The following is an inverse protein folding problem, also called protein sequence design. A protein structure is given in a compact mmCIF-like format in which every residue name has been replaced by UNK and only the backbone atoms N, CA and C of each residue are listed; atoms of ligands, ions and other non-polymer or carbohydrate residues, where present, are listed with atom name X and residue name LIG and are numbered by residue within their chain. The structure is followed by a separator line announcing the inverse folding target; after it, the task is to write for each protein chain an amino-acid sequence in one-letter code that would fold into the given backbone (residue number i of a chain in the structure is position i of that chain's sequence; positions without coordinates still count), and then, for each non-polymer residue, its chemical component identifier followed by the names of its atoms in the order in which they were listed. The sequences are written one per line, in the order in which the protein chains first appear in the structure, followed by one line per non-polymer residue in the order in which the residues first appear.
data_IF_529193297024
#
_entry.id   IF_529193297024
#
_cell.length_a   1.000
_cell.length_b   1.000
_cell.length_c   1.000
_cell.angle_alpha   90.00
_cell.angle_beta   90.00
_cell.angle_gamma   90.00
#
_symmetry.space_group_name_H-M   'P 1'
#
loop_
_entity.id
_entity.type
_entity.pdbx_description
1 polymer ?
#
# COMPACT_ATOMS: atom_id res chain seq x y z
N UNK A 1 28.27 -25.43 -0.54
CA UNK A 1 29.09 -24.36 -0.91
C UNK A 1 27.96 -23.09 0.15
N UNK A 2 29.05 -22.23 0.96
CA UNK A 2 28.24 -21.09 1.72
C UNK A 2 27.92 -19.85 0.68
N UNK A 3 26.77 -19.34 1.10
CA UNK A 3 26.42 -18.37 0.34
C UNK A 3 27.46 -17.15 0.04
N UNK A 4 27.59 -16.33 -0.23
CA UNK A 4 28.58 -15.25 -0.20
C UNK A 4 28.06 -13.99 0.79
N UNK A 5 29.02 -13.27 1.14
CA UNK A 5 28.85 -12.29 2.47
C UNK A 5 27.82 -11.47 1.89
N UNK A 6 26.95 -11.33 2.74
CA UNK A 6 25.50 -9.90 1.64
C UNK A 6 26.41 -8.41 1.85
N UNK A 7 26.07 -7.95 1.49
CA UNK A 7 25.88 -6.58 0.88
C UNK A 7 25.57 -5.54 1.61
N UNK A 8 24.18 -5.31 1.84
CA UNK A 8 23.08 -4.74 3.06
C UNK A 8 22.44 -5.52 3.59
N UNK A 9 22.04 -6.24 3.78
CA UNK A 9 21.35 -7.22 5.18
C UNK A 9 22.40 -7.82 6.24
N UNK A 10 22.04 -7.94 7.11
CA UNK A 10 22.12 -8.96 7.93
C UNK A 10 22.86 -10.18 8.08
N UNK A 11 21.84 -11.13 6.94
CA UNK A 11 21.77 -12.33 6.56
C UNK A 11 21.32 -12.45 5.24
N UNK A 12 22.02 -13.74 4.55
CA UNK A 12 21.90 -13.61 3.28
C UNK A 12 20.99 -13.77 3.31
N UNK A 13 19.72 -13.41 1.33
CA UNK A 13 18.32 -13.41 1.13
C UNK A 13 17.50 -15.08 1.05
N UNK A 14 16.39 -15.24 0.66
CA UNK A 14 16.02 -15.99 0.72
C UNK A 14 16.54 -17.14 -0.39
N UNK A 15 16.51 -16.25 -1.45
CA UNK A 15 17.38 -16.93 -2.43
C UNK A 15 18.67 -17.79 -2.54
N UNK A 16 19.25 -17.39 -1.61
CA UNK A 16 20.20 -18.02 -0.62
C UNK A 16 20.33 -19.92 -0.94
N UNK A 17 19.22 -19.86 -0.60
CA UNK A 17 19.36 -21.78 -0.66
C UNK A 17 18.59 -22.17 -1.96
N UNK A 18 18.12 -21.26 -2.97
CA UNK A 18 18.05 -22.00 -4.29
C UNK A 18 18.65 -23.27 -4.80
N UNK A 19 18.02 -24.11 -5.48
CA UNK A 19 18.35 -24.52 -6.25
C UNK A 19 18.34 -24.46 -7.46
N UNK A 20 19.85 -24.69 -8.13
CA UNK A 20 20.16 -23.93 -9.70
C UNK A 20 18.88 -24.18 -10.67
N UNK A 21 18.14 -24.64 -10.59
CA UNK A 21 16.48 -24.82 -11.14
C UNK A 21 15.46 -23.42 -10.90
N UNK A 22 15.51 -23.27 -9.52
CA UNK A 22 14.08 -22.90 -8.47
C UNK A 22 15.63 -21.08 -8.80
N UNK A 23 16.61 -20.96 -9.11
CA UNK A 23 17.76 -19.82 -9.39
C UNK A 23 16.91 -19.22 -10.55
N UNK A 24 17.30 -20.81 -11.59
CA UNK A 24 16.94 -19.92 -13.08
C UNK A 24 15.07 -19.60 -13.50
N UNK A 25 14.52 -19.79 -12.84
CA UNK A 25 12.83 -19.87 -12.36
C UNK A 25 12.62 -18.49 -11.98
N UNK A 26 13.04 -17.93 -11.02
CA UNK A 26 12.84 -16.87 -10.48
C UNK A 26 14.19 -15.69 -11.40
N UNK A 27 14.77 -15.67 -11.59
CA UNK A 27 15.24 -14.92 -13.21
C UNK A 27 14.68 -14.55 -14.20
N UNK A 28 13.67 -16.10 -14.44
CA UNK A 28 13.15 -15.75 -15.38
C UNK A 28 11.62 -15.05 -15.04
N UNK A 29 11.21 -15.46 -14.00
CA UNK A 29 10.19 -14.49 -13.62
C UNK A 29 10.47 -12.94 -13.13
N UNK A 30 11.47 -12.98 -12.67
CA UNK A 30 11.79 -11.47 -12.58
C UNK A 30 12.09 -10.60 -13.93
N UNK A 31 12.51 -11.19 -15.34
CA UNK A 31 12.44 -10.79 -15.93
C UNK A 31 10.89 -10.54 -16.85
N UNK A 32 10.18 -11.21 -16.38
CA UNK A 32 8.91 -11.21 -16.72
C UNK A 32 7.82 -10.36 -16.24
N UNK A 33 8.27 -10.47 -15.32
CA UNK A 33 7.86 -8.95 -13.88
C UNK A 33 8.46 -7.27 -14.65
N UNK A 34 9.93 -7.05 -14.88
CA UNK A 34 10.48 -6.15 -16.24
C UNK A 34 9.56 -6.11 -16.82
N UNK A 35 9.47 -6.76 -17.63
CA UNK A 35 8.48 -6.67 -19.26
C UNK A 35 7.06 -6.38 -18.32
N UNK A 36 6.74 -6.91 -17.84
CA UNK A 36 5.19 -6.72 -17.32
C UNK A 36 5.07 -5.58 -17.00
N UNK A 37 6.08 -4.71 -16.13
CA UNK A 37 6.00 -2.92 -15.70
C UNK A 37 5.95 -2.26 -16.60
N UNK A 38 6.13 -2.78 -17.86
CA UNK A 38 6.61 -1.55 -19.33
C UNK A 38 5.08 -1.50 -19.72
N UNK A 39 4.55 -2.43 -19.29
CA UNK A 39 2.71 -2.63 -19.70
C UNK A 39 2.16 -0.68 -19.22
N UNK A 40 2.75 -0.16 -18.16
CA UNK A 40 2.32 0.93 -18.36
C UNK A 40 2.48 1.99 -19.19
N UNK A 41 3.54 1.58 -20.41
CA UNK A 41 2.95 2.34 -21.59
C UNK A 41 1.94 2.20 -22.51
N UNK A 42 1.30 1.10 -22.40
CA UNK A 42 0.04 0.92 -22.87
C UNK A 42 -0.88 1.24 -21.68
N UNK A 43 -1.04 2.16 -20.39
CA UNK A 43 -1.83 2.76 -19.91
C UNK A 43 -1.97 4.26 -20.46
N UNK A 44 -3.18 4.76 -20.88
CA UNK A 44 -3.42 6.09 -20.52
C UNK A 44 -2.98 6.65 -19.94
N UNK A 45 -2.12 8.08 -19.46
CA UNK A 45 -1.94 8.53 -18.54
C UNK A 45 -3.69 9.37 -17.61
N UNK A 46 -3.50 9.05 -16.38
CA UNK A 46 -4.59 9.76 -15.75
C UNK A 46 -5.11 11.25 -16.23
N UNK A 47 -6.70 10.89 -16.95
CA UNK A 47 -7.50 12.44 -17.03
C UNK A 47 -7.10 13.74 -16.14
N UNK A 48 -6.47 14.51 -16.51
CA UNK A 48 -6.56 15.84 -15.46
C UNK A 48 -7.60 15.80 -14.85
N UNK A 49 -6.65 16.39 -13.50
CA UNK A 49 -7.68 16.21 -12.30
C UNK A 49 -9.65 16.52 -12.81
N UNK A 50 -10.54 15.46 -13.04
CA UNK A 50 -11.60 16.24 -13.18
C UNK A 50 -12.17 17.10 -12.75
N UNK A 51 -12.17 18.26 -13.58
CA UNK A 51 -12.86 19.69 -13.04
C UNK A 51 -14.16 19.10 -13.92
N UNK A 52 -15.21 18.44 -13.26
CA UNK A 52 -16.42 18.22 -13.41
C UNK A 52 -16.97 19.17 -13.56
N UNK A 53 -17.92 19.49 -14.63
CA UNK A 53 -18.65 20.68 -15.31
C UNK A 53 -18.79 21.81 -14.29
N UNK A 54 -18.79 21.95 -12.90
CA UNK A 54 -18.94 22.71 -12.03
C UNK A 54 -17.61 23.04 -11.32
N UNK A 55 -16.54 22.89 -11.47
CA UNK A 55 -15.06 23.07 -11.61
C UNK A 55 -14.45 22.73 -10.33
N UNK A 56 -15.01 21.52 -9.22
CA UNK A 56 -14.70 21.19 -8.18
C UNK A 56 -13.77 20.27 -7.91
N UNK A 57 -12.57 20.21 -7.21
CA UNK A 57 -11.65 19.21 -6.55
C UNK A 57 -12.16 18.12 -5.99
N UNK A 58 -11.73 17.06 -5.69
CA UNK A 58 -11.94 16.00 -4.76
C UNK A 58 -11.55 16.18 -3.20
N UNK A 59 -10.98 17.44 -3.17
CA UNK A 59 -10.36 17.43 -1.75
C UNK A 59 -10.80 18.36 -1.48
N UNK A 60 -11.42 19.86 -2.45
CA UNK A 60 -12.37 20.68 -1.92
C UNK A 60 -13.63 20.24 -1.52
N UNK A 61 -14.72 19.09 -2.41
CA UNK A 61 -15.53 18.28 -1.68
C UNK A 61 -15.15 17.85 0.00
N UNK A 62 -14.08 17.49 -0.04
CA UNK A 62 -14.00 16.53 1.37
C UNK A 62 -14.05 17.42 2.30
N UNK A 63 -13.21 19.09 2.01
CA UNK A 63 -13.12 20.16 2.94
C UNK A 63 -14.65 20.41 3.10
N UNK A 64 -15.20 20.78 2.04
CA UNK A 64 -16.83 21.56 2.59
C UNK A 64 -17.55 20.40 3.36
N UNK A 65 -17.56 19.41 3.17
CA UNK A 65 -18.07 18.20 3.82
C UNK A 65 -17.59 18.16 5.52
N UNK A 66 -16.11 18.43 5.79
CA UNK A 66 -15.66 18.59 6.60
C UNK A 66 -16.15 19.96 7.71
N UNK A 67 -16.69 20.95 6.57
CA UNK A 67 -17.26 22.36 7.28
C UNK A 67 -18.32 22.01 7.75
N UNK A 68 -19.29 21.37 7.00
CA UNK A 68 -20.33 21.69 6.81
C UNK A 68 -20.91 20.80 8.73
N UNK A 69 -20.39 19.85 8.48
CA UNK A 69 -20.02 19.26 10.07
C UNK A 69 -19.58 19.78 11.00
N UNK A 70 -18.22 20.18 10.80
CA UNK A 70 -18.18 20.87 12.02
C UNK A 70 -19.78 22.19 12.51
N UNK A 71 -20.00 22.68 11.69
CA UNK A 71 -21.32 23.88 11.70
C UNK A 71 -22.41 22.88 12.33
N UNK A 72 -22.61 22.13 12.89
CA UNK A 72 -23.56 20.99 13.28
C UNK A 72 -24.47 20.24 12.32
N UNK A 73 -23.87 20.14 11.07
CA UNK A 73 -24.61 19.11 10.14
C UNK A 73 -24.48 17.74 10.89
N UNK A 74 -25.62 17.24 10.26
CA UNK A 74 -25.07 15.52 10.12
C UNK A 74 -24.13 14.95 8.86
N UNK A 75 -23.32 14.25 8.93
CA UNK A 75 -22.85 13.91 7.74
C UNK A 75 -23.11 13.06 6.99
N UNK A 76 -24.24 12.43 6.77
CA UNK A 76 -24.55 11.98 6.01
C UNK A 76 -25.16 12.99 4.62
N UNK A 77 -26.04 13.64 6.18
CA UNK A 77 -26.85 15.30 4.55
C UNK A 77 -26.11 15.56 4.08
N UNK A 78 -25.39 16.14 4.74
CA UNK A 78 -24.28 17.32 4.32
C UNK A 78 -23.14 16.77 2.95
N UNK A 79 -22.72 15.02 3.43
CA UNK A 79 -21.96 14.68 2.05
C UNK A 79 -23.36 14.42 0.92
N UNK A 80 -24.66 14.32 1.13
CA UNK A 80 -25.33 13.56 0.15
C UNK A 80 -25.41 15.01 -0.86
N UNK A 81 -25.48 16.41 0.01
CA UNK A 81 -26.06 17.61 -0.89
C UNK A 81 -24.51 17.82 -1.37
N UNK A 82 -23.69 17.54 -0.60
CA UNK A 82 -22.15 18.18 -1.77
C UNK A 82 -21.67 17.15 -2.58
N UNK A 83 -22.10 16.26 -2.36
CA UNK A 83 -22.40 15.30 -3.82
C UNK A 83 -22.95 15.76 -4.91
N UNK A 84 -24.40 15.74 -4.49
CA UNK A 84 -25.34 16.55 -5.49
C UNK A 84 -24.67 17.97 -6.37
N UNK A 85 -24.46 18.94 -5.47
CA UNK A 85 -23.94 19.58 -5.76
C UNK A 85 -22.45 19.75 -7.31
N UNK A 86 -21.67 18.76 -6.44
CA UNK A 86 -20.55 18.54 -7.09
C UNK A 86 -21.03 17.66 -8.61
N UNK A 87 -21.95 17.19 -8.79
CA UNK A 87 -22.26 16.10 -10.05
C UNK A 87 -22.01 14.96 -10.03
N UNK A 88 -21.22 14.48 -8.57
CA UNK A 88 -20.95 12.78 -7.98
C UNK A 88 -21.83 11.92 -8.21
N UNK A 89 -21.57 10.96 -8.21
CA UNK A 89 -22.74 9.92 -8.29
C UNK A 89 -22.72 9.55 -6.13
N UNK A 90 -24.45 9.28 -5.78
CA UNK A 90 -24.47 8.61 -4.84
C UNK A 90 -24.74 7.35 -4.46
N UNK A 91 -24.12 6.32 -5.43
CA UNK A 91 -25.16 4.99 -5.65
C UNK A 91 -23.48 4.53 -6.30
N UNK A 92 -23.93 3.13 -5.79
CA UNK A 92 -24.03 2.49 -4.51
C UNK A 92 -23.30 3.44 -3.17
N UNK A 93 -23.66 2.75 -2.12
CA UNK A 93 -23.32 3.28 -0.66
C UNK A 93 -21.89 3.66 -0.75
N UNK A 94 -21.03 3.05 -1.21
CA UNK A 94 -19.55 2.93 -1.21
C UNK A 94 -19.04 4.30 -2.04
N UNK A 95 -19.80 4.99 -2.33
CA UNK A 95 -19.76 6.37 -3.08
C UNK A 95 -19.76 7.60 -2.21
N UNK A 96 -20.24 6.98 -0.95
CA UNK A 96 -19.75 8.23 0.80
C UNK A 96 -18.46 6.96 1.01
N UNK A 97 -18.06 8.36 1.95
CA UNK A 97 -16.49 7.59 2.65
C UNK A 97 -16.60 6.84 3.87
N UNK A 98 -16.29 6.76 4.50
CA UNK A 98 -16.68 6.23 5.93
C UNK A 98 -16.58 7.75 6.72
N UNK A 99 -17.44 7.93 7.41
CA UNK A 99 -17.54 9.22 8.54
C UNK A 99 -16.25 9.51 9.04
N UNK A 100 -15.54 8.71 9.72
CA UNK A 100 -14.62 8.43 10.73
C UNK A 100 -13.65 9.52 10.65
N UNK A 101 -13.31 10.23 9.58
CA UNK A 101 -12.35 11.17 8.89
C UNK A 101 -12.97 12.55 9.59
N UNK A 102 -13.87 12.59 8.45
CA UNK A 102 -14.82 13.96 8.65
C UNK A 102 -15.35 14.17 9.94
N UNK A 103 -15.67 13.46 10.88
CA UNK A 103 -15.88 13.25 11.74
C UNK A 103 -14.88 14.18 13.05
N UNK A 104 -13.85 13.61 12.77
CA UNK A 104 -12.40 13.73 13.27
C UNK A 104 -12.12 15.03 13.37
N UNK A 105 -11.81 15.45 11.98
CA UNK A 105 -11.60 16.72 11.51
C UNK A 105 -12.72 18.16 11.95
N UNK A 106 -13.89 17.75 11.67
CA UNK A 106 -14.69 18.74 12.29
C UNK A 106 -14.87 19.21 13.57
N UNK A 107 -14.24 18.12 14.46
CA UNK A 107 -13.86 18.52 15.86
C UNK A 107 -12.29 19.11 16.31
N UNK A 108 -11.95 19.15 15.32
CA UNK A 108 -10.31 19.73 15.73
C UNK A 108 -10.03 20.98 15.10
N UNK A 109 -9.51 21.85 15.61
CA UNK A 109 -9.00 22.94 14.34
C UNK A 109 -8.14 22.96 13.63
N UNK A 110 -7.77 23.19 12.33
CA UNK A 110 -7.21 22.50 11.34
C UNK A 110 -5.88 22.47 11.53
N UNK A 111 -5.03 23.12 12.22
CA UNK A 111 -3.81 23.35 12.49
C UNK A 111 -3.37 21.87 13.21
N UNK A 112 -4.31 20.97 14.09
CA UNK A 112 -4.14 19.93 15.18
C UNK A 112 -4.81 19.21 13.99
N UNK A 113 -5.32 19.14 13.33
CA UNK A 113 -5.37 18.13 12.14
C UNK A 113 -4.02 17.87 11.35
N UNK A 114 -3.65 18.83 11.03
CA UNK A 114 -2.14 19.10 9.93
C UNK A 114 -1.03 18.29 10.83
N UNK A 115 -0.96 18.31 11.94
CA UNK A 115 -0.06 18.04 13.58
C UNK A 115 -0.04 16.67 13.60
N UNK A 116 -1.31 16.24 13.43
CA UNK A 116 -1.97 14.34 13.79
C UNK A 116 -1.48 14.16 12.83
N UNK A 117 -1.62 14.24 11.23
CA UNK A 117 -1.44 14.05 10.13
C UNK A 117 0.32 14.00 10.05
N UNK A 118 1.30 14.75 10.38
CA UNK A 118 2.68 14.55 10.52
C UNK A 118 3.20 14.04 11.53
N UNK A 119 2.15 13.64 12.85
CA UNK A 119 2.82 12.73 13.91
C UNK A 119 2.65 11.41 13.14
N UNK A 120 1.48 11.06 12.67
CA UNK A 120 1.05 9.97 12.26
C UNK A 120 2.52 9.48 10.98
N UNK A 121 2.52 10.52 10.25
CA UNK A 121 3.81 10.02 9.20
C UNK A 121 4.81 9.76 9.65
N UNK A 122 5.43 10.79 10.63
CA UNK A 122 6.32 10.51 11.62
C UNK A 122 6.88 9.13 12.10
N UNK A 123 5.60 8.87 12.88
CA UNK A 123 5.58 7.81 13.34
C UNK A 123 5.71 6.21 13.27
N UNK A 124 5.12 6.18 11.99
CA UNK A 124 5.31 5.18 10.67
C UNK A 124 6.43 5.34 10.32
N UNK A 125 7.13 6.59 9.62
CA UNK A 125 8.46 6.56 9.54
C UNK A 125 9.51 5.92 10.16
N UNK A 126 9.25 6.29 11.56
CA UNK A 126 10.35 6.04 12.91
C UNK A 126 10.27 4.57 12.83
N UNK A 127 8.95 3.98 12.88
CA UNK A 127 8.45 2.94 13.28
C UNK A 127 9.18 1.74 12.25
N UNK A 128 9.36 2.47 10.83
CA UNK A 128 9.85 1.48 9.62
C UNK A 128 11.36 0.97 10.08
N UNK A 129 11.94 2.47 10.20
CA UNK A 129 13.55 3.02 10.29
C UNK A 129 13.63 2.08 11.41
N UNK A 130 13.58 2.04 12.30
CA UNK A 130 13.96 1.25 13.67
C UNK A 130 13.52 -0.27 13.29
N UNK A 131 12.70 -0.94 12.62
CA UNK A 131 12.37 -1.98 12.28
C UNK A 131 13.94 -2.63 11.06
N UNK A 132 13.81 -1.70 9.97
CA UNK A 132 14.63 -1.69 8.79
C UNK A 132 16.41 -1.87 9.82
N UNK A 133 16.21 -1.23 10.52
CA UNK A 133 18.03 -0.73 11.58
C UNK A 133 18.51 -2.05 12.37
N UNK A 134 17.59 -2.66 12.50
CA UNK A 134 17.73 -3.88 12.76
C UNK A 134 18.40 -5.52 11.81
N UNK A 135 17.69 -5.18 10.85
CA UNK A 135 18.04 -5.73 9.42
C UNK A 135 19.30 -5.38 8.76
N UNK A 136 19.78 -4.18 8.75
CA UNK A 136 20.79 -3.31 8.28
C UNK A 136 22.05 -3.23 8.90
N UNK A 137 23.43 -3.79 9.07
CA UNK A 137 24.32 -3.57 9.96
C UNK A 137 25.48 -2.62 9.59
N UNK A 138 25.43 -1.97 8.43
CA UNK A 138 25.78 -0.78 7.56
C UNK A 138 25.19 0.50 7.58
N UNK A 139 25.92 1.69 7.76
CA UNK A 139 25.31 2.68 7.83
C UNK A 139 24.87 3.24 6.48
N UNK A 140 25.55 3.03 5.51
CA UNK A 140 24.77 3.13 3.81
C UNK A 140 23.41 2.75 3.62
N UNK A 141 23.40 1.34 4.40
CA UNK A 141 22.13 0.68 3.67
C UNK A 141 21.20 0.89 4.69
N UNK A 142 21.29 2.05 5.84
CA UNK A 142 20.20 1.99 6.96
C UNK A 142 20.30 4.21 5.99
N UNK A 143 20.82 4.64 5.42
CA UNK A 143 21.15 5.87 4.78
C UNK A 143 19.54 5.79 3.68
N UNK A 144 20.18 4.76 2.75
CA UNK A 144 19.25 4.21 1.52
C UNK A 144 17.88 3.99 2.44
N UNK A 145 17.74 3.03 3.31
CA UNK A 145 16.51 2.90 3.84
C UNK A 145 15.39 4.55 4.66
N UNK A 146 16.43 5.25 4.64
CA UNK A 146 15.69 6.63 5.44
C UNK A 146 15.31 7.08 3.77
N UNK A 147 16.02 7.38 2.58
CA UNK A 147 15.91 7.84 1.25
C UNK A 147 14.57 7.37 1.11
N UNK A 148 15.32 5.87 0.89
CA UNK A 148 13.19 4.93 0.07
C UNK A 148 12.27 5.48 1.13
N UNK A 149 12.20 5.41 2.32
CA UNK A 149 11.01 6.12 3.36
C UNK A 149 10.71 7.38 3.29
N UNK A 150 11.11 8.12 2.90
CA UNK A 150 11.18 9.28 2.09
C UNK A 150 10.36 9.58 1.07
N UNK A 151 11.16 9.01 0.21
CA UNK A 151 10.64 8.83 -1.58
C UNK A 151 8.97 8.18 -1.23
N UNK A 152 9.15 7.25 -0.28
CA UNK A 152 8.01 6.92 -0.33
C UNK A 152 6.39 7.52 0.85
N UNK A 153 6.80 8.25 1.06
CA UNK A 153 5.71 9.31 2.12
C UNK A 153 5.84 10.25 1.66
N UNK A 154 6.13 10.73 0.13
CA UNK A 154 6.53 12.39 -0.67
C UNK A 154 5.08 13.39 -0.34
N UNK A 155 3.69 11.91 -0.61
CA UNK A 155 2.25 12.41 -0.64
C UNK A 155 1.68 12.86 1.05
N UNK A 156 2.50 11.75 1.52
CA UNK A 156 1.87 12.16 3.40
C UNK A 156 2.37 12.88 4.03
N UNK A 157 2.84 14.06 3.75
CA UNK A 157 3.76 15.18 4.09
C UNK A 157 3.36 16.14 4.12
N UNK A 158 2.14 16.26 2.71
CA UNK A 158 1.86 17.97 1.94
C UNK A 158 0.59 18.05 2.92
N UNK A 159 0.20 19.22 3.29
CA UNK A 159 -1.03 19.51 4.16
C UNK A 159 -2.28 19.57 3.07
N UNK A 160 -2.13 20.04 1.97
CA UNK A 160 -3.07 19.93 1.07
C UNK A 160 -4.22 19.00 1.09
N UNK A 161 -3.17 17.61 1.57
CA UNK A 161 -4.32 16.37 0.98
C UNK A 161 -4.78 15.93 2.58
N UNK A 162 -4.62 16.83 3.24
CA UNK A 162 -5.32 16.32 4.83
C UNK A 162 -6.64 15.45 5.18
N UNK A 163 -7.44 16.41 4.23
CA UNK A 163 -8.72 16.10 3.63
C UNK A 163 -8.75 14.41 3.17
N UNK A 164 -7.81 14.30 2.87
CA UNK A 164 -8.30 12.84 1.73
C UNK A 164 -7.81 11.59 2.39
N UNK A 165 -8.87 10.74 2.19
CA UNK A 165 -8.66 9.65 3.34
C UNK A 165 -7.99 8.63 3.17
N UNK A 166 -7.23 8.53 1.79
CA UNK A 166 -6.51 7.43 1.54
C UNK A 166 -4.86 7.74 2.14
N UNK A 167 -4.87 8.84 2.25
CA UNK A 167 -3.27 9.49 3.04
C UNK A 167 -3.46 9.28 5.09
N UNK A 168 -4.51 9.15 5.51
CA UNK A 168 -4.38 8.53 6.60
C UNK A 168 -4.50 7.07 7.13
N UNK A 169 -5.40 6.41 5.97
CA UNK A 169 -5.86 5.44 5.93
C UNK A 169 -4.68 4.26 5.48
N UNK A 170 -3.09 4.82 4.22
CA UNK A 170 -2.19 4.30 3.83
C UNK A 170 -0.86 4.26 5.00
N UNK A 171 -0.96 5.52 5.63
CA UNK A 171 -0.05 5.81 6.88
C UNK A 171 -0.34 4.75 8.15
N UNK A 172 -1.94 4.23 8.47
CA UNK A 172 -2.60 3.34 9.58
C UNK A 172 -1.91 1.99 9.18
N UNK A 173 -2.50 1.15 7.70
CA UNK A 173 -1.90 0.23 7.11
C UNK A 173 -0.72 0.25 7.23
N UNK A 174 0.29 1.17 6.98
CA UNK A 174 1.65 0.66 6.98
C UNK A 174 2.12 0.77 8.44
N UNK A 175 1.87 1.78 9.40
CA UNK A 175 2.23 1.56 10.97
C UNK A 175 1.63 0.49 11.41
N UNK A 176 0.30 -0.16 11.05
CA UNK A 176 -0.29 -1.15 11.45
C UNK A 176 0.84 -2.43 11.05
N UNK A 177 1.40 -2.53 9.78
CA UNK A 177 1.93 -3.60 9.11
C UNK A 177 3.64 -3.45 10.26
N UNK A 178 4.57 -2.10 10.26
CA UNK A 178 5.44 -2.08 11.44
C UNK A 178 5.21 -2.96 12.55
N UNK A 179 3.75 -2.65 13.22
CA UNK A 179 3.57 -2.44 14.33
C UNK A 179 3.79 -4.29 14.69
N UNK A 180 3.39 -4.64 13.86
CA UNK A 180 2.92 -5.78 13.77
C UNK A 180 4.06 -7.14 14.15
N UNK A 181 3.93 -7.73 15.12
CA UNK A 181 4.89 -8.75 15.57
C UNK A 181 4.07 -10.57 15.65
N UNK A 182 4.91 -11.23 15.83
CA UNK A 182 4.09 -12.38 15.82
C UNK A 182 3.35 -12.71 17.43
N UNK A 183 4.14 -12.53 18.01
CA UNK A 183 3.71 -12.45 19.59
C UNK A 183 2.40 -10.59 20.02
N UNK A 184 2.96 -10.19 19.24
CA UNK A 184 2.22 -8.99 19.50
C UNK A 184 1.58 -8.57 18.12
N UNK A 185 0.03 -8.86 18.15
CA UNK A 185 -0.78 -8.19 16.90
C UNK A 185 -2.22 -7.77 17.07
N UNK A 186 -2.69 -7.46 18.24
CA UNK A 186 -3.42 -6.51 18.99
C UNK A 186 -3.60 -5.12 18.10
N UNK A 187 -2.09 -4.41 18.77
CA UNK A 187 -2.06 -3.23 18.59
C UNK A 187 -1.90 -2.60 16.75
N UNK A 188 -1.69 -3.90 15.99
CA UNK A 188 -1.58 -3.49 14.82
C UNK A 188 -3.33 -3.95 13.94
N UNK A 189 -4.00 -5.26 15.04
CA UNK A 189 -5.47 -5.11 14.77
C UNK A 189 -6.13 -4.04 15.03
N UNK A 190 -6.28 -3.14 16.01
CA UNK A 190 -6.44 -2.17 16.67
C UNK A 190 -5.98 -1.11 15.49
N UNK A 191 -5.07 -0.81 14.72
CA UNK A 191 -4.31 0.89 14.03
C UNK A 191 -4.41 0.26 12.71
N UNK A 192 -5.24 -1.21 11.77
CA UNK A 192 -6.16 -1.53 11.17
C UNK A 192 -7.60 -1.35 10.94
N UNK A 193 -8.62 -1.65 12.13
CA UNK A 193 -9.71 -1.25 12.29
C UNK A 193 -9.53 0.26 12.22
N UNK A 194 -8.47 1.40 12.91
CA UNK A 194 -8.93 2.74 12.63
C UNK A 194 -8.80 2.48 11.27
N UNK A 195 -8.22 2.27 10.68
CA UNK A 195 -7.37 2.23 8.78
C UNK A 195 -9.00 2.16 7.92
N UNK A 196 -9.58 0.79 8.84
CA UNK A 196 -11.26 0.91 7.77
C UNK A 196 -12.17 1.85 8.10
N UNK A 197 -12.05 2.18 9.22
CA UNK A 197 -13.19 3.41 9.59
C UNK A 197 -12.78 4.32 9.26
N UNK A 198 -11.79 4.87 8.67
CA UNK A 198 -11.42 5.81 7.62
C UNK A 198 -11.86 5.44 6.07
N UNK A 199 -11.23 4.61 5.70
CA UNK A 199 -11.01 4.10 4.49
C UNK A 199 -11.59 2.26 4.71
N UNK A 200 -12.82 2.11 3.57
CA UNK A 200 -12.98 0.81 3.53
C UNK A 200 -12.40 0.19 2.98
N UNK A 201 -11.45 0.45 1.63
CA UNK A 201 -10.74 -0.43 0.91
C UNK A 201 -9.42 -0.42 1.74
N UNK A 202 -9.46 -0.04 3.28
CA UNK A 202 -8.19 -0.56 4.12
C UNK A 202 -8.07 -1.81 5.03
N UNK A 203 -9.52 -2.57 4.43
CA UNK A 203 -10.09 -3.98 4.45
C UNK A 203 -9.12 -4.87 4.19
N UNK A 204 -9.04 -4.96 2.79
CA UNK A 204 -8.34 -5.35 1.85
C UNK A 204 -6.69 -5.71 2.52
N UNK A 205 -6.15 -5.14 3.51
CA UNK A 205 -5.21 -5.33 4.38
C UNK A 205 -5.46 -6.70 5.03
N UNK A 206 -6.74 -5.90 6.17
CA UNK A 206 -6.76 -7.14 7.31
C UNK A 206 -7.31 -8.26 6.45
N UNK A 207 -7.60 -8.58 5.65
CA UNK A 207 -8.05 -9.49 5.05
C UNK A 207 -6.99 -10.55 4.79
N UNK A 208 -6.05 -9.43 4.08
CA UNK A 208 -4.68 -10.52 3.70
C UNK A 208 -3.52 -10.56 4.94
N UNK A 209 -4.16 -10.25 6.44
CA UNK A 209 -3.09 -10.49 7.16
C UNK A 209 -3.71 -12.03 8.25
N UNK A 210 -5.07 -11.74 7.91
CA UNK A 210 -6.41 -12.59 8.25
C UNK A 210 -5.66 -13.49 7.79
N UNK A 211 -5.85 -14.21 6.38
CA UNK A 211 -5.75 -15.01 5.30
C UNK A 211 -4.18 -15.98 5.46
N UNK A 212 -3.22 -15.08 5.41
CA UNK A 212 -1.79 -15.77 5.92
C UNK A 212 -1.34 -16.06 7.20
N UNK A 213 -2.03 -14.87 8.41
CA UNK A 213 -2.01 -15.85 9.82
C UNK A 213 -3.14 -17.46 9.74
N UNK A 214 -3.55 -17.67 9.07
CA UNK A 214 -4.41 -18.62 8.77
C UNK A 214 -3.58 -19.59 8.38
N UNK A 215 -2.92 -19.18 7.42
CA UNK A 215 -2.00 -20.15 6.78
C UNK A 215 -0.98 -20.23 7.67
N UNK A 216 -0.23 -19.62 7.73
CA UNK A 216 0.90 -19.85 9.28
C UNK A 216 0.36 -20.69 10.33
N UNK A 217 -1.01 -20.98 10.53
CA UNK A 217 -1.28 -21.74 11.72
C UNK A 217 -1.71 -20.67 12.72
N UNK A 218 -1.59 -19.70 12.75
CA UNK A 218 -1.62 -18.58 14.05
C UNK A 218 -3.00 -18.29 14.02
N UNK A 219 -3.87 -19.03 14.73
CA UNK A 219 -5.70 -18.90 14.80
C UNK A 219 -5.71 -18.20 16.01
N UNK A 220 -5.23 -17.95 16.80
CA UNK A 220 -5.00 -16.69 17.72
C UNK A 220 -5.36 -15.07 16.80
N UNK A 221 -4.21 -15.16 16.07
CA UNK A 221 -4.14 -13.77 15.29
C UNK A 221 -4.84 -13.69 14.23
N UNK A 222 -5.07 -14.89 13.50
CA UNK A 222 -6.74 -14.89 12.71
C UNK A 222 -7.44 -14.63 13.13
N UNK A 223 -7.75 -14.85 14.29
CA UNK A 223 -9.56 -14.52 15.18
C UNK A 223 -9.49 -12.91 15.16
N UNK A 224 -7.79 -12.56 15.64
CA UNK A 224 -8.25 -11.14 15.71
C UNK A 224 -7.85 -10.06 14.66
N UNK A 225 -7.74 -10.56 13.43
CA UNK A 225 -8.17 -10.05 12.54
C UNK A 225 -9.51 -10.34 11.78
N UNK A 226 -10.26 -10.94 12.17
CA UNK A 226 -11.77 -11.65 11.68
C UNK A 226 -12.50 -10.22 12.93
N UNK A 227 -11.84 -10.64 13.96
CA UNK A 227 -12.65 -9.38 14.93
C UNK A 227 -12.88 -8.24 14.27
N UNK A 228 -11.77 -8.06 14.57
CA UNK A 228 -11.67 -6.16 13.35
C UNK A 228 -12.62 -6.04 12.30
N UNK A 229 -12.58 -6.85 11.39
CA UNK A 229 -13.19 -6.81 10.11
C UNK A 229 -14.70 -7.24 10.72
N UNK A 230 -15.06 -7.73 11.56
CA UNK A 230 -16.45 -7.90 11.93
C UNK A 230 -16.75 -7.04 12.41
N UNK A 231 -16.01 -6.10 13.45
CA UNK A 231 -16.65 -4.76 13.76
C UNK A 231 -16.75 -3.64 12.90
N UNK A 232 -15.79 -3.60 12.07
CA UNK A 232 -16.16 -2.55 10.71
C UNK A 232 -17.22 -3.17 9.81
N UNK A 233 -17.32 -4.49 9.71
CA UNK A 233 -18.60 -4.88 9.31
C UNK A 233 -19.84 -4.39 9.44
N UNK A 234 -19.89 -4.81 10.67
CA UNK A 234 -21.00 -3.86 11.86
C UNK A 234 -20.80 -2.26 11.20
N UNK A 235 -20.21 -1.54 11.76
CA UNK A 235 -20.12 -0.13 10.92
C UNK A 235 -20.24 0.28 9.69
N UNK A 236 -19.93 -0.99 8.73
CA UNK A 236 -19.93 -0.34 7.24
C UNK A 236 -21.52 -0.42 6.70
N UNK A 237 -22.19 -1.66 7.39
CA UNK A 237 -23.61 -2.05 7.36
C UNK A 237 -24.63 -1.04 8.12
N UNK A 238 -24.44 -0.29 9.32
CA UNK A 238 -24.71 0.63 9.63
C UNK A 238 -24.61 2.29 8.53
N UNK A 239 -23.30 1.65 7.78
CA UNK A 239 -23.20 3.34 7.05
C UNK A 239 -23.77 3.01 5.73
N UNK A 240 -24.24 1.57 5.37
CA UNK A 240 -25.28 1.80 3.98
C UNK A 240 -26.33 2.16 4.43
N UNK A 241 -26.76 1.47 5.48
CA UNK A 241 -28.11 1.45 5.68
C UNK A 241 -28.35 3.55 6.45
N UNK A 242 -27.72 4.12 6.38
CA UNK A 242 -27.54 5.67 6.95
C UNK A 242 -27.41 6.39 5.21
N UNK A 243 -26.74 5.80 4.56
CA UNK A 243 -26.43 6.57 2.92
C UNK A 243 -28.26 6.25 2.54
N UNK A 244 -28.56 4.96 2.60
CA UNK A 244 -30.11 4.50 2.05
C UNK A 244 -31.18 5.76 2.45
N UNK A 245 -30.75 6.62 4.30
CA UNK A 245 -31.50 7.00 4.25
C UNK A 245 -31.22 8.44 3.45
N UNK A 246 -30.45 9.30 2.78
CA UNK A 246 -30.36 10.22 2.45
C UNK A 246 -29.98 10.16 0.81
N UNK A 247 -29.89 9.14 0.08
CA UNK A 247 -30.42 8.79 -1.59
C UNK A 247 -31.48 8.45 -1.54
N UNK A 248 -31.20 8.60 -3.08
CA UNK A 248 -33.05 8.19 -4.06
C UNK A 248 -32.82 7.57 -5.04
N UNK A 249 -33.86 7.11 -5.79
CA UNK A 249 -33.45 6.14 -7.04
C UNK A 249 -33.27 7.57 -8.24
N UNK A 250 -33.67 8.78 -7.99
CA UNK A 250 -33.14 9.36 -9.23
C UNK A 250 -31.55 9.71 -9.12
N UNK A 251 -30.71 9.39 -7.89
CA UNK A 251 -29.59 10.41 -7.98
C UNK A 251 -28.41 9.50 -8.92
N UNK A 252 -27.54 9.90 -9.42
CA UNK A 252 -26.44 9.51 -9.95
C UNK A 252 -25.86 7.98 -9.64
N UNK A 253 -25.55 7.15 -10.21
CA UNK A 253 -25.06 5.97 -9.98
C UNK A 253 -23.49 6.48 -10.81
N UNK A 254 -22.73 5.33 -9.63
CA UNK A 254 -21.00 5.48 -10.50
C UNK A 254 -21.45 4.60 -11.35
N UNK A 255 -20.18 4.71 -12.79
CA UNK A 255 -19.98 3.88 -13.40
C UNK A 255 -19.08 2.28 -13.26
N UNK A 256 -19.17 1.98 -11.56
CA UNK A 256 -18.63 0.39 -10.87
C UNK A 256 -17.20 0.23 -11.61
N UNK A 257 -16.76 -0.13 -11.13
CA UNK A 257 -15.10 -1.00 -10.79
C UNK A 257 -15.12 -1.62 -12.27
N UNK A 258 -15.04 -1.32 -13.20
CA UNK A 258 -14.76 -1.68 -14.49
C UNK A 258 -13.24 -1.75 -15.22
N UNK A 259 -12.40 -1.18 -14.66
CA UNK A 259 -11.08 -0.57 -15.41
C UNK A 259 -10.32 -1.28 -16.39
N UNK A 260 -9.89 -2.94 -15.63
CA UNK A 260 -9.15 -3.67 -16.64
C UNK A 260 -7.95 -3.32 -17.10
N UNK A 261 -7.12 -2.39 -16.87
CA UNK A 261 -6.32 -1.42 -17.11
C UNK A 261 -4.93 -2.23 -17.06
N UNK A 262 -4.94 -3.57 -15.97
CA UNK A 262 -3.65 -4.63 -15.95
C UNK A 262 -2.89 -4.30 -15.15
N UNK A 263 -1.58 -4.48 -14.76
CA UNK A 263 -0.51 -4.53 -14.24
C UNK A 263 0.03 -2.60 -14.07
N UNK A 264 0.11 -2.44 -15.70
CA UNK A 264 0.59 -1.16 -15.87
C UNK A 264 -0.25 0.31 -15.42
N UNK A 265 -1.53 0.10 -14.63
CA UNK A 265 -2.00 0.94 -13.99
C UNK A 265 -1.58 0.80 -12.41
N UNK A 266 -0.73 -0.57 -12.16
CA UNK A 266 -0.62 -0.43 -10.78
C UNK A 266 0.92 0.37 -11.02
N UNK A 267 1.20 0.13 -11.91
CA UNK A 267 2.55 1.08 -11.73
C UNK A 267 2.66 2.28 -11.99
N UNK A 268 1.52 2.67 -13.05
CA UNK A 268 1.71 3.78 -13.05
C UNK A 268 1.03 4.92 -11.32
N UNK A 269 0.09 4.33 -10.90
CA UNK A 269 -0.78 4.53 -9.22
C UNK A 269 0.81 4.34 -8.81
N UNK A 270 1.76 3.69 -8.50
CA UNK A 270 2.74 3.51 -7.77
C UNK A 270 4.13 4.68 -8.08
N UNK A 271 3.67 4.73 -9.06
CA UNK A 271 5.03 6.42 -9.77
C UNK A 271 4.19 7.27 -8.97
N UNK A 272 3.35 7.48 -9.48
CA UNK A 272 2.58 8.78 -8.66
C UNK A 272 2.44 9.27 -7.48
N UNK A 273 1.78 7.66 -6.98
CA UNK A 273 1.90 7.88 -5.14
C UNK A 273 3.04 7.91 -4.45
N UNK A 274 4.12 7.88 -4.91
CA UNK A 274 5.48 8.27 -4.80
C UNK A 274 6.65 9.16 -5.34
N UNK A 275 7.92 9.27 -4.51
CA UNK A 275 9.27 9.78 -5.55
C UNK A 275 9.39 9.49 -6.49
N UNK A 276 9.45 8.41 -7.19
CA UNK A 276 9.67 7.96 -8.58
C UNK A 276 8.70 8.65 -9.41
N UNK A 277 7.89 9.25 -9.03
CA UNK A 277 7.21 10.70 -10.11
C UNK A 277 8.19 11.68 -10.37
N UNK A 278 9.41 11.76 -9.66
CA UNK A 278 10.42 12.40 -10.14
C UNK A 278 11.24 11.98 -11.34
N UNK A 279 11.17 10.31 -11.21
CA UNK A 279 12.39 9.90 -12.48
C UNK A 279 11.23 10.14 -13.82
N UNK A 280 12.17 9.43 -14.94
CA UNK A 280 11.65 9.16 -16.12
C UNK A 280 10.74 7.86 -15.62
N UNK A 281 9.29 7.84 -16.55
CA UNK A 281 8.30 6.58 -16.46
C UNK A 281 9.01 5.26 -16.55
N UNK A 282 10.21 5.54 -17.51
CA UNK A 282 10.65 3.61 -17.88
C UNK A 282 11.43 3.63 -16.53
N UNK A 283 12.03 4.15 -15.72
CA UNK A 283 12.94 4.03 -14.56
C UNK A 283 12.02 3.62 -13.43
N UNK A 284 10.84 4.18 -13.26
CA UNK A 284 9.93 4.22 -12.12
C UNK A 284 9.04 3.06 -12.39
N UNK A 285 9.03 2.69 -13.53
CA UNK A 285 8.44 1.73 -14.01
C UNK A 285 9.26 0.18 -13.85
N UNK A 286 10.60 0.40 -14.04
CA UNK A 286 11.53 -0.39 -13.44
C UNK A 286 11.62 -0.91 -11.97
N UNK A 287 11.81 0.35 -11.58
CA UNK A 287 11.79 0.36 -9.95
C UNK A 287 10.74 -0.10 -8.87
N UNK A 288 9.63 -0.41 -9.81
CA UNK A 288 8.21 -0.90 -9.24
C UNK A 288 8.75 -2.17 -9.35
N UNK A 289 8.87 -2.89 -10.39
CA UNK A 289 9.02 -4.72 -10.46
C UNK A 289 10.39 -4.99 -9.72
N UNK A 290 11.52 -4.20 -9.97
CA UNK A 290 12.50 -4.43 -8.65
C UNK A 290 12.12 -3.97 -6.90
N UNK A 291 11.40 -3.15 -6.86
CA UNK A 291 10.47 -3.17 -5.52
C UNK A 291 10.01 -4.47 -5.10
N UNK A 292 8.79 -4.92 -6.09
CA UNK A 292 8.49 -5.93 -5.45
C UNK A 292 9.24 -7.43 -5.53
N UNK A 293 10.39 -7.52 -6.53
CA UNK A 293 11.35 -8.57 -6.78
C UNK A 293 12.10 -8.63 -5.12
N UNK A 294 12.38 -7.75 -4.69
CA UNK A 294 12.71 -7.29 -2.96
C UNK A 294 12.50 -8.23 -2.25
N UNK A 295 10.98 -7.62 -2.02
CA UNK A 295 10.15 -7.93 -1.13
C UNK A 295 9.79 -9.63 -1.13
N UNK A 296 9.87 -10.25 -2.57
CA UNK A 296 10.12 -11.82 -2.27
C UNK A 296 11.58 -12.19 -2.12
N UNK A 297 12.36 -11.24 -1.69
CA UNK A 297 13.86 -11.94 -1.67
C UNK A 297 13.88 -11.95 -0.06
N UNK A 298 13.45 -11.47 0.24
CA UNK A 298 13.13 -11.16 1.87
C UNK A 298 12.62 -12.47 2.82
N UNK A 299 13.81 -13.08 4.23
CA UNK A 299 13.16 -13.61 5.07
C UNK A 299 12.38 -13.42 6.11
N UNK A 300 12.06 -12.35 6.34
CA UNK A 300 11.27 -12.17 7.44
C UNK A 300 9.91 -12.40 7.25
N UNK A 301 9.17 -12.95 7.77
CA UNK A 301 7.88 -13.38 7.58
C UNK A 301 7.46 -11.97 7.65
N UNK A 302 7.20 -11.01 8.02
CA UNK A 302 6.47 -9.55 7.08
C UNK A 302 6.41 -9.92 6.05
N UNK A 303 7.90 -10.04 5.30
CA UNK A 303 8.00 -9.71 4.07
C UNK A 303 6.84 -10.14 3.15
N UNK A 304 6.49 -12.14 3.40
CA UNK A 304 5.27 -12.54 3.02
C UNK A 304 4.54 -11.60 2.90
N UNK A 305 3.59 -10.85 4.22
CA UNK A 305 2.13 -10.18 4.39
C UNK A 305 2.40 -9.08 3.85
N UNK A 306 3.87 -8.28 3.67
CA UNK A 306 3.63 -6.52 2.60
C UNK A 306 3.69 -7.62 1.14
N UNK A 307 3.88 -8.72 0.66
CA UNK A 307 4.18 -9.03 -0.78
C UNK A 307 2.77 -9.11 -1.22
N UNK A 308 2.03 -10.23 0.10
CA UNK A 308 0.84 -10.20 -0.60
C UNK A 308 -0.45 -9.20 -0.23
N UNK A 309 0.05 -8.18 0.30
CA UNK A 309 -0.60 -6.84 0.40
C UNK A 309 -0.35 -6.09 -0.94
N UNK A 310 0.78 -5.72 -1.31
CA UNK A 310 1.15 -5.40 -2.70
C UNK A 310 0.68 -6.10 -3.98
N UNK A 311 0.32 -7.00 -3.73
CA UNK A 311 0.25 -8.25 -4.95
C UNK A 311 -1.19 -8.09 -4.91
N UNK A 312 -2.11 -7.80 -3.47
CA UNK A 312 -3.41 -7.70 -3.48
C UNK A 312 -3.56 -6.34 -4.28
N UNK A 313 -3.15 -5.31 -3.77
CA UNK A 313 -3.53 -4.05 -4.56
C UNK A 313 -3.12 -3.91 -5.88
N UNK A 314 -2.28 -4.63 -6.31
CA UNK A 314 -1.69 -5.09 -8.11
C UNK A 314 -2.89 -5.16 -8.30
N UNK A 315 -3.41 -6.12 -7.86
CA UNK A 315 -4.50 -7.28 -8.45
C UNK A 315 -5.96 -6.05 -8.27
N UNK A 316 -6.14 -5.67 -7.40
CA UNK A 316 -7.26 -4.69 -6.92
C UNK A 316 -7.34 -3.28 -8.38
N UNK A 317 -6.08 -2.78 -8.27
CA UNK A 317 -6.14 -1.91 -9.01
C UNK A 317 -6.12 -2.30 -10.67
N UNK A 318 -5.21 -2.96 -10.85
CA UNK A 318 -5.32 -3.89 -11.99
C UNK A 318 -6.39 -4.13 -12.92
N UNK A 319 -7.57 -4.90 -12.26
CA UNK A 319 -8.51 -5.39 -12.13
C UNK A 319 -9.68 -4.16 -12.22
N UNK A 320 -9.69 -3.99 -11.15
CA UNK A 320 -11.07 -2.98 -11.10
C UNK A 320 -10.82 -1.43 -10.79
N UNK A 321 -9.29 -0.89 -10.53
CA UNK A 321 -9.60 0.74 -10.67
C UNK A 321 -9.58 1.58 -12.12
N UNK A 322 -10.35 2.36 -11.90
CA UNK A 322 -10.34 3.27 -13.34
C UNK A 322 -9.21 4.24 -13.01
N UNK A 323 -8.66 4.88 -14.68
CA UNK A 323 -7.78 6.12 -14.68
C UNK A 323 -7.41 7.24 -13.49
N UNK A 324 -8.78 7.11 -13.14
CA UNK A 324 -9.44 8.51 -12.57
C UNK A 324 -9.19 7.84 -10.74
N UNK A 325 -9.31 6.52 -10.34
CA UNK A 325 -9.06 6.15 -9.31
C UNK A 325 -7.51 5.70 -8.73
N UNK A 326 -6.62 6.08 -9.51
CA UNK A 326 -5.42 5.78 -9.36
C UNK A 326 -4.70 6.04 -8.36
N UNK A 327 -5.05 6.99 -7.35
CA UNK A 327 -4.84 7.20 -6.00
C UNK A 327 -4.99 6.01 -5.10
N UNK A 328 -5.50 4.84 -5.38
CA UNK A 328 -5.51 3.74 -4.85
C UNK A 328 -4.23 3.37 -4.41
N UNK A 329 -3.13 3.10 -5.05
CA UNK A 329 -1.90 3.42 -4.81
C UNK A 329 -1.34 3.89 -3.63
N UNK A 330 -1.59 4.87 -3.15
CA UNK A 330 -1.89 5.42 -1.61
C UNK A 330 -1.78 4.65 -0.65
N UNK A 331 -2.66 3.56 -0.73
CA UNK A 331 -2.92 2.95 0.54
C UNK A 331 -1.61 1.83 0.57
N UNK A 332 -0.82 1.86 -0.28
CA UNK A 332 0.74 0.98 0.27
C UNK A 332 1.89 1.40 0.18
N UNK A 333 1.79 2.55 -0.64
CA UNK A 333 2.51 3.63 -1.18
C UNK A 333 3.78 3.82 0.33
N UNK A 334 3.55 4.71 1.18
CA UNK A 334 4.70 4.60 2.19
C UNK A 334 6.10 3.70 2.51
N UNK A 335 5.44 2.37 2.05
CA UNK A 335 6.43 1.32 2.55
C UNK A 335 6.93 0.41 1.20
N UNK A 336 6.19 0.68 0.20
CA UNK A 336 6.59 0.04 -0.91
C UNK A 336 7.96 -0.12 -1.23
N UNK A 337 8.62 0.68 -1.29
CA UNK A 337 9.81 1.22 -1.65
C UNK A 337 11.09 0.81 -0.98
N UNK A 338 10.75 0.21 0.20
CA UNK A 338 11.23 -0.50 1.05
C UNK A 338 12.25 -1.70 0.39
N UNK A 339 11.28 -2.32 -0.57
CA UNK A 339 11.76 -3.66 -1.41
C UNK A 339 13.17 -3.23 -2.16
N UNK A 340 13.09 -2.30 -2.74
CA UNK A 340 13.98 -1.85 -3.19
C UNK A 340 15.69 -2.27 -2.10
N UNK A 341 15.71 -2.07 -1.25
CA UNK A 341 16.52 -2.55 0.02
C UNK A 341 16.70 -3.85 -0.59
N UNK A 342 16.52 -5.06 -0.84
CA UNK A 342 16.43 -6.40 -0.94
C UNK A 342 16.77 -6.68 -2.17
N UNK A 343 17.06 -6.10 -3.10
CA UNK A 343 17.19 -6.37 -4.42
C UNK A 343 18.63 -6.40 -4.49
N UNK A 344 20.22 -5.79 -3.85
CA UNK A 344 21.41 -6.06 -4.14
C UNK A 344 21.70 -7.25 -3.73
N UNK A 345 21.52 -8.06 -2.36
CA UNK A 345 21.70 -9.08 -1.65
C UNK A 345 20.71 -9.67 -2.61
N UNK A 346 19.57 -9.72 -3.29
CA UNK A 346 18.52 -10.68 -3.96
C UNK A 346 18.81 -11.14 -5.19
N UNK A 347 19.36 -10.12 -6.14
CA UNK A 347 19.99 -10.62 -7.50
C UNK A 347 21.33 -11.35 -7.01
N UNK A 348 22.06 -10.66 -5.99
CA UNK A 348 23.52 -11.62 -6.21
C UNK A 348 23.43 -12.79 -5.59
N UNK A 349 22.56 -13.30 -4.87
CA UNK A 349 22.24 -14.30 -4.17
C UNK A 349 21.67 -15.44 -5.08
N UNK A 350 20.73 -14.97 -6.24
CA UNK A 350 20.22 -15.48 -7.38
C UNK A 350 21.06 -16.15 -8.24
N UNK A 351 22.08 -15.06 -8.79
CA UNK A 351 22.48 -14.92 -9.83
C UNK A 351 24.20 -16.07 -9.78
N UNK A 352 24.03 -15.83 -7.93
CA UNK A 352 25.26 -17.22 -7.83
C UNK A 352 24.97 -18.29 -7.84
N UNK A 353 23.54 -18.77 -7.78
CA UNK A 353 23.00 -19.90 -7.46
C UNK A 353 22.22 -20.27 -9.07
N UNK A 354 22.36 -19.35 -9.93
CA UNK A 354 21.90 -19.74 -11.01
C UNK A 354 22.82 -20.22 -12.45
N UNK A 355 23.93 -19.56 -11.83
CA UNK A 355 25.49 -19.93 -12.74
C UNK A 355 26.08 -20.76 -12.03
N UNK A 356 25.89 -21.29 -10.55
CA UNK A 356 27.11 -21.87 -10.31
C UNK A 356 27.30 -23.04 -10.76
N UNK A 357 28.63 -23.18 -11.29
CA UNK A 357 29.40 -24.26 -12.14
C UNK A 357 30.15 -25.54 -11.70
N UNK A 358 29.21 -26.79 -10.99
CA UNK A 358 30.36 -27.30 -10.33
C UNK A 358 31.83 -27.60 -10.87
N UNK A 359 32.43 -26.59 -9.73
CA UNK A 359 34.39 -26.97 -10.02
C UNK A 359 34.34 -28.39 -9.61
N UNK A 360 34.54 -29.11 -10.76
CA UNK A 360 35.43 -30.28 -10.50
C UNK A 360 36.06 -30.58 -9.96
N UNK A 361 36.24 -30.80 -8.56
CA UNK A 361 37.55 -31.36 -7.82
C UNK A 361 38.03 -32.10 -8.24
N UNK A 362 38.76 -32.41 -9.23
CA UNK A 362 39.80 -33.73 -9.29
C UNK A 362 40.83 -33.84 -8.37
N UNK A 363 40.42 -34.84 -7.40
CA UNK A 363 41.28 -35.08 -6.62
C UNK A 363 42.63 -36.24 -7.42
N UNK A 364 43.54 -35.78 -7.33
CA UNK A 364 44.80 -36.73 -7.88
C UNK A 364 45.26 -37.83 -6.55
N UNK A 365 44.57 -38.53 -7.19
CA UNK A 365 44.95 -39.75 -6.06
C UNK A 365 46.67 -40.27 -6.78
N UNK A 366 47.59 -40.10 -5.65
CA UNK A 366 48.88 -40.68 -6.08
C UNK A 366 49.01 -41.59 -5.49
N UNK A 367 49.31 -42.78 -6.58
CA UNK A 367 49.23 -44.20 -6.17
C UNK A 367 50.98 -44.09 -5.94
#
# INVERSE_FOLDING_TARGET
MQPPAPIWLATPSRFATFSRRQARIALAALAALLLLSLTVFLVPPPPPAAIDGTGQTDIALYESIVAAVAHGEDYYRATADALRAGGYPLRPFLTFRMPGLAVVQATLPPALTIALLLLLAAATTIAWFLRLARMLPRLPARLAAAILLAAGMLAFVQPDLVAFHEIWAGLLVALSLALRRPDRWVEAAAVALIAMLIRETAALYAVAMGAIALAEGRRREAMGWGAALGVFAIALIAHAVAVHGVTSPLDATSPGWSGLHGFGLFVRAMTLATGLQLLPQFLAALLIALTLFGWTGQRDPLALRALALFAGWALAIGLFARLDTFYWGLMVAPVFLVGLLFVPDGLRDLVARAFDGRRVVVTRVRR
#
